data_IF_844430716091
#
_entry.id   IF_844430716091
#
_cell.length_a   1.000
_cell.length_b   1.000
_cell.length_c   1.000
_cell.angle_alpha   90.00
_cell.angle_beta   90.00
_cell.angle_gamma   90.00
#
_symmetry.space_group_name_H-M   'P 1'
#
loop_
_entity.id
_entity.type
_entity.pdbx_description
1 polymer ?
#
# COMPACT_ATOMS: atom_id res chain seq x y z
N UNK A 1 -39.79 -38.42 23.11
CA UNK A 1 -39.96 -37.69 23.60
C UNK A 1 -39.23 -37.36 24.85
N UNK A 2 -37.95 -36.81 24.71
CA UNK A 2 -37.11 -36.10 25.40
C UNK A 2 -36.06 -34.90 25.50
N UNK A 3 -36.53 -34.01 24.01
CA UNK A 3 -35.55 -32.97 23.58
C UNK A 3 -36.71 -31.86 23.82
N UNK A 4 -37.76 -31.62 24.49
CA UNK A 4 -38.55 -30.57 24.60
C UNK A 4 -37.92 -29.73 25.89
N UNK A 5 -37.42 -29.86 26.58
CA UNK A 5 -36.25 -29.49 27.88
C UNK A 5 -34.76 -28.46 27.36
N UNK A 6 -34.68 -28.72 26.60
CA UNK A 6 -33.12 -28.30 26.01
C UNK A 6 -33.64 -27.41 25.39
N UNK A 7 -34.49 -26.38 24.52
CA UNK A 7 -35.37 -25.27 24.25
C UNK A 7 -35.43 -24.36 25.05
N UNK A 8 -35.47 -24.34 25.90
CA UNK A 8 -35.41 -23.04 27.01
C UNK A 8 -33.98 -22.45 28.16
N UNK A 9 -32.96 -23.11 27.30
CA UNK A 9 -31.96 -22.37 27.34
C UNK A 9 -31.42 -21.39 26.63
N UNK A 10 -31.57 -21.16 25.01
CA UNK A 10 -31.23 -20.64 23.73
C UNK A 10 -32.17 -19.53 23.42
N UNK A 11 -32.68 -19.12 24.69
CA UNK A 11 -33.90 -17.97 24.07
C UNK A 11 -33.51 -17.19 25.28
N UNK A 12 -31.84 -16.41 25.29
CA UNK A 12 -31.87 -14.85 25.60
C UNK A 12 -30.58 -14.18 25.32
N UNK A 13 -29.98 -14.80 24.61
CA UNK A 13 -28.79 -13.91 24.49
C UNK A 13 -28.95 -12.90 22.76
N UNK A 14 -29.73 -12.02 22.81
CA UNK A 14 -29.68 -11.39 21.92
C UNK A 14 -29.67 -9.93 22.60
N UNK A 15 -28.53 -9.61 22.80
CA UNK A 15 -28.15 -7.97 22.85
C UNK A 15 -26.74 -7.88 22.40
N UNK A 16 -26.35 -6.57 21.52
CA UNK A 16 -25.84 -5.21 21.55
C UNK A 16 -24.11 -5.73 22.27
N UNK A 17 -23.65 -5.80 20.84
CA UNK A 17 -22.24 -5.56 20.53
C UNK A 17 -21.88 -4.32 19.38
N UNK A 18 -22.99 -3.24 19.82
CA UNK A 18 -22.52 -1.70 18.96
C UNK A 18 -21.67 -1.10 19.79
N UNK A 19 -20.17 -1.07 19.67
CA UNK A 19 -19.40 -0.44 20.30
C UNK A 19 -18.63 0.29 19.61
N UNK A 20 -19.69 1.47 18.99
CA UNK A 20 -18.66 2.70 18.52
C UNK A 20 -18.08 3.17 19.63
N UNK A 21 -16.74 3.39 19.70
CA UNK A 21 -16.39 4.48 20.44
C UNK A 21 -15.91 5.53 19.49
N UNK A 22 -16.57 6.83 19.44
CA UNK A 22 -16.01 7.86 18.98
C UNK A 22 -15.79 8.94 20.36
N UNK A 23 -14.53 9.01 20.82
CA UNK A 23 -14.39 10.27 21.49
C UNK A 23 -13.85 11.30 20.97
N UNK A 24 -14.62 12.34 20.36
CA UNK A 24 -14.02 13.28 19.68
C UNK A 24 -15.03 14.88 20.75
N UNK A 25 -14.24 14.70 21.77
CA UNK A 25 -14.69 16.39 22.80
C UNK A 25 -14.32 18.10 22.20
N UNK A 26 -15.21 18.69 21.76
CA UNK A 26 -15.53 20.12 21.15
C UNK A 26 -14.51 20.51 20.66
N UNK A 27 -15.09 21.47 19.92
CA UNK A 27 -15.12 22.60 19.53
C UNK A 27 -14.03 23.43 19.78
N UNK A 28 -13.43 23.80 17.70
CA UNK A 28 -12.32 25.11 17.90
C UNK A 28 -13.54 25.74 16.27
N UNK A 29 -14.46 26.76 16.07
CA UNK A 29 -14.84 27.31 15.13
C UNK A 29 -13.93 28.68 14.20
N UNK A 30 -13.76 28.03 12.82
CA UNK A 30 -13.36 28.56 12.03
C UNK A 30 -12.91 28.12 10.69
N UNK A 31 -13.48 28.64 9.56
CA UNK A 31 -13.02 29.26 8.19
C UNK A 31 -12.94 27.77 7.39
N UNK A 32 -13.53 27.54 6.27
CA UNK A 32 -13.33 26.41 5.48
C UNK A 32 -12.83 26.82 4.60
N UNK A 33 -11.56 25.46 4.26
CA UNK A 33 -11.92 24.72 2.55
C UNK A 33 -11.95 23.41 2.78
N UNK A 34 -12.71 22.82 1.92
CA UNK A 34 -13.08 21.06 1.52
C UNK A 34 -11.76 20.41 1.91
N UNK A 35 -12.04 19.14 2.01
CA UNK A 35 -11.51 18.77 3.14
C UNK A 35 -10.42 17.70 3.19
N UNK A 36 -9.48 17.78 4.45
CA UNK A 36 -8.42 16.96 4.53
C UNK A 36 -8.93 15.37 4.57
N UNK A 37 -8.67 14.94 3.68
CA UNK A 37 -8.52 13.08 3.75
C UNK A 37 -7.98 12.56 4.92
N UNK A 38 -8.40 12.45 5.90
CA UNK A 38 -7.77 12.46 7.42
C UNK A 38 -7.58 10.75 8.09
N UNK A 39 -6.24 10.44 7.13
CA UNK A 39 -5.44 9.68 7.83
C UNK A 39 -4.24 10.11 7.40
N UNK A 40 -3.42 9.80 8.32
CA UNK A 40 -1.58 9.64 8.17
C UNK A 40 -1.35 8.93 6.95
N UNK A 41 -0.88 9.63 5.62
CA UNK A 41 -0.55 8.94 4.30
C UNK A 41 0.57 8.16 5.12
N UNK A 42 1.12 6.73 4.30
CA UNK A 42 1.87 5.78 4.73
C UNK A 42 2.59 5.07 3.03
N UNK A 43 3.25 4.78 3.23
CA UNK A 43 4.10 3.40 2.78
C UNK A 43 4.73 2.33 3.61
N UNK A 44 4.14 1.00 3.89
CA UNK A 44 4.70 0.47 4.37
C UNK A 44 4.80 -0.97 3.60
N UNK A 45 6.25 -1.77 4.30
CA UNK A 45 6.55 -3.28 3.85
C UNK A 45 7.39 -3.84 4.67
N UNK A 46 7.68 -5.20 4.27
CA UNK A 46 8.76 -5.90 4.90
C UNK A 46 9.93 -5.85 3.65
N UNK A 47 11.00 -5.49 3.70
CA UNK A 47 11.98 -5.62 2.70
C UNK A 47 13.02 -7.02 3.26
N UNK A 48 13.39 -7.84 3.01
CA UNK A 48 14.00 -8.82 2.91
C UNK A 48 13.46 -9.84 5.25
N UNK A 49 12.00 -9.39 5.04
CA UNK A 49 11.66 -9.29 5.97
C UNK A 49 11.91 -8.52 7.29
N UNK A 50 12.75 -7.17 6.63
CA UNK A 50 12.86 -6.00 8.23
C UNK A 50 11.70 -5.27 7.78
N UNK A 51 11.77 -4.43 8.55
CA UNK A 51 10.57 -3.35 8.56
C UNK A 51 10.82 -2.16 7.50
N UNK A 52 10.44 -1.90 6.60
CA UNK A 52 10.10 -0.49 5.73
C UNK A 52 9.17 0.65 6.12
N UNK A 53 9.21 1.54 6.79
CA UNK A 53 8.44 2.26 7.02
C UNK A 53 8.51 4.02 6.25
N UNK A 54 7.44 4.57 5.45
CA UNK A 54 8.40 6.15 5.11
C UNK A 54 7.92 6.72 6.50
N UNK A 55 8.66 7.91 6.16
CA UNK A 55 9.13 9.08 6.91
C UNK A 55 8.06 9.72 7.38
N UNK A 56 7.82 10.18 8.83
CA UNK A 56 6.45 10.62 9.37
C UNK A 56 7.34 12.13 10.15
N UNK A 57 8.41 12.62 10.14
CA UNK A 57 9.08 13.19 10.81
C UNK A 57 10.47 13.28 10.44
N UNK A 58 11.30 14.32 10.41
CA UNK A 58 10.68 15.76 10.66
C UNK A 58 9.66 16.30 9.33
N UNK A 59 9.27 15.72 8.21
CA UNK A 59 8.82 15.15 6.68
C UNK A 59 7.91 14.27 6.77
N UNK A 60 6.86 14.40 6.26
CA UNK A 60 6.24 13.32 5.57
C UNK A 60 6.64 12.59 4.17
N UNK A 61 7.29 11.90 3.84
CA UNK A 61 7.74 11.45 2.83
C UNK A 61 6.90 10.53 1.62
N UNK A 62 5.94 10.88 1.95
CA UNK A 62 4.92 9.79 0.83
C UNK A 62 4.30 10.99 -0.04
N UNK A 63 3.99 10.31 -1.13
CA UNK A 63 2.55 10.64 -2.20
C UNK A 63 2.34 10.09 -3.45
N UNK A 64 1.69 10.45 -3.75
CA UNK A 64 0.54 9.69 -5.40
C UNK A 64 0.48 10.81 -5.89
N UNK A 65 0.28 10.65 -7.33
CA UNK A 65 0.19 11.55 -8.70
C UNK A 65 -0.65 10.68 -9.49
N UNK A 66 -1.33 11.04 -10.20
CA UNK A 66 -2.24 9.89 -11.19
C UNK A 66 -2.36 11.46 -12.33
N UNK A 67 -1.79 11.00 -13.15
CA UNK A 67 -1.62 11.84 -14.54
C UNK A 67 -1.73 10.78 -15.76
N UNK A 68 -2.96 11.28 -16.44
CA UNK A 68 -2.96 10.66 -18.08
C UNK A 68 -3.12 9.14 -17.94
N UNK A 69 -3.38 8.47 -17.19
CA UNK A 69 -3.38 6.80 -16.75
C UNK A 69 -2.27 6.36 -16.10
N UNK A 70 -1.70 7.15 -15.52
CA UNK A 70 -0.33 6.45 -14.94
C UNK A 70 -0.67 6.99 -13.60
N UNK A 71 -0.73 5.94 -12.74
CA UNK A 71 -0.82 6.09 -11.24
C UNK A 71 0.80 5.74 -10.79
N UNK A 72 1.19 6.85 -9.96
CA UNK A 72 2.86 6.88 -9.32
C UNK A 72 2.53 6.81 -7.78
N UNK A 73 3.29 5.81 -6.91
CA UNK A 73 3.16 6.05 -5.65
C UNK A 73 4.29 5.94 -5.49
N UNK A 74 4.77 6.73 -3.99
CA UNK A 74 6.24 6.70 -3.28
C UNK A 74 5.71 6.98 -1.76
N UNK A 75 6.88 6.18 -1.54
CA UNK A 75 7.55 6.36 -0.25
C UNK A 75 8.89 6.23 -0.02
N UNK A 76 9.23 7.47 1.34
CA UNK A 76 11.22 7.14 1.44
C UNK A 76 11.50 7.51 2.72
N UNK A 77 12.08 6.52 3.57
CA UNK A 77 12.62 7.15 4.62
C UNK A 77 13.37 8.38 5.02
N UNK A 78 14.06 8.53 6.17
CA UNK A 78 14.32 9.68 6.38
C UNK A 78 16.38 9.44 6.01
N UNK A 79 16.05 8.08 5.61
CA UNK A 79 18.01 7.75 4.88
C UNK A 79 17.84 7.89 3.62
N UNK A 80 16.64 7.93 2.86
CA UNK A 80 16.72 7.97 1.40
C UNK A 80 16.54 6.80 0.74
N UNK A 81 15.96 5.73 1.54
CA UNK A 81 15.60 4.48 0.85
C UNK A 81 14.28 4.58 0.52
N UNK A 82 13.79 4.33 -0.59
CA UNK A 82 12.80 4.21 -1.35
C UNK A 82 11.46 3.15 -1.55
N UNK A 83 11.03 3.23 -1.79
CA UNK A 83 10.06 2.42 -2.81
C UNK A 83 8.58 3.07 -3.60
N UNK A 84 8.46 2.33 -4.73
CA UNK A 84 7.73 3.07 -6.10
C UNK A 84 7.36 2.01 -6.65
N UNK A 85 5.97 2.74 -7.12
CA UNK A 85 4.95 2.22 -7.59
C UNK A 85 4.32 2.71 -8.81
N UNK A 86 4.84 2.42 -10.00
CA UNK A 86 4.43 2.74 -11.26
C UNK A 86 3.63 1.86 -11.71
N UNK A 87 1.82 2.49 -11.91
CA UNK A 87 1.16 1.23 -12.96
C UNK A 87 0.67 2.31 -14.60
N UNK A 88 0.64 1.60 -15.04
CA UNK A 88 0.88 2.37 -16.79
C UNK A 88 -0.82 2.02 -17.45
N UNK A 89 -1.62 2.71 -17.68
CA UNK A 89 -2.72 1.90 -18.04
C UNK A 89 -4.31 2.62 -16.35
N UNK A 90 -3.74 2.92 -15.55
CA UNK A 90 -4.54 2.70 -14.55
C UNK A 90 -5.80 2.96 -14.87
N UNK A 91 -6.86 2.31 -14.83
CA UNK A 91 -8.11 2.65 -14.58
C UNK A 91 -9.25 2.55 -13.44
N UNK A 92 -8.58 2.62 -12.02
CA UNK A 92 -9.10 3.32 -10.55
C UNK A 92 -8.74 1.39 -9.96
N UNK A 93 -9.38 1.10 -8.66
CA UNK A 93 -9.21 0.23 -7.75
C UNK A 93 -9.51 -1.05 -8.68
N UNK A 94 -8.15 -1.95 -8.51
CA UNK A 94 -8.41 -2.83 -8.92
C UNK A 94 -6.96 -3.66 -8.75
N UNK A 95 -6.33 -4.92 -9.28
CA UNK A 95 -5.08 -5.97 -9.22
C UNK A 95 -4.64 -5.02 -10.24
N UNK A 96 -3.50 -5.13 -10.36
CA UNK A 96 -2.30 -4.42 -11.42
C UNK A 96 -0.83 -5.71 -10.90
N UNK A 97 -0.88 -6.42 -12.13
CA UNK A 97 0.79 -6.74 -11.88
C UNK A 97 1.85 -6.22 -12.33
N UNK A 98 3.22 -6.43 -11.93
CA UNK A 98 4.12 -5.65 -12.57
C UNK A 98 5.25 -7.12 -13.00
N UNK A 99 6.09 -7.30 -14.04
CA UNK A 99 7.33 -8.43 -14.46
C UNK A 99 6.37 -9.80 -14.46
N UNK A 100 5.39 -9.73 -14.74
CA UNK A 100 4.96 -11.04 -15.76
C UNK A 100 4.97 -11.35 -16.95
N UNK A 101 5.66 -10.04 -17.60
CA UNK A 101 6.04 -10.53 -19.22
C UNK A 101 7.06 -9.07 -19.60
N UNK A 102 7.67 -9.70 -20.84
CA UNK A 102 8.75 -8.20 -21.10
C UNK A 102 7.78 -7.26 -21.59
N UNK A 103 6.72 -7.04 -22.01
CA UNK A 103 6.06 -6.13 -22.54
C UNK A 103 5.26 -5.20 -21.21
N UNK A 104 5.12 -5.80 -20.51
CA UNK A 104 4.64 -5.07 -19.10
C UNK A 104 4.87 -3.54 -18.78
N UNK A 105 4.18 -2.45 -19.08
CA UNK A 105 4.69 -1.23 -18.92
C UNK A 105 5.15 -0.67 -17.50
N UNK A 106 4.68 -1.60 -16.43
CA UNK A 106 4.37 -1.29 -15.04
C UNK A 106 6.14 -1.74 -14.05
N UNK A 107 5.99 -1.15 -13.30
CA UNK A 107 7.05 -0.84 -12.39
C UNK A 107 6.82 -0.78 -10.78
N UNK A 108 7.45 -1.42 -10.06
CA UNK A 108 7.73 -1.54 -9.03
C UNK A 108 9.36 -1.57 -8.24
N UNK A 109 9.54 -0.69 -7.47
CA UNK A 109 11.06 -0.51 -7.14
C UNK A 109 11.38 -0.50 -5.60
N UNK A 110 12.85 -1.19 -4.85
CA UNK A 110 13.11 -0.77 -3.89
C UNK A 110 14.73 -0.32 -4.18
N UNK A 111 14.78 1.24 -3.68
CA UNK A 111 16.29 2.00 -4.04
C UNK A 111 16.68 2.11 -2.96
N UNK A 112 18.00 2.04 -2.26
CA UNK A 112 18.97 2.99 -1.29
C UNK A 112 19.88 3.90 -1.83
N UNK A 113 20.27 4.37 -0.78
CA UNK A 113 20.97 5.67 -1.26
C UNK A 113 22.59 5.72 -0.53
N UNK A 114 22.63 4.82 0.20
CA UNK A 114 24.24 4.39 0.59
C UNK A 114 24.36 3.15 0.96
N UNK A 115 24.55 1.88 0.22
CA UNK A 115 25.39 1.94 -1.10
C UNK A 115 24.00 2.68 -1.63
N UNK A 116 24.28 3.36 -3.34
CA UNK A 116 23.35 3.68 -4.12
C UNK A 116 23.14 2.04 -4.92
N UNK A 117 21.84 1.63 -4.99
CA UNK A 117 21.45 0.20 -5.35
C UNK A 117 20.09 0.38 -5.83
N UNK A 118 19.64 -0.22 -6.77
CA UNK A 118 17.72 -0.02 -6.79
C UNK A 118 17.93 -2.01 -7.31
N UNK A 119 16.65 -2.20 -7.07
CA UNK A 119 15.88 -3.63 -7.46
C UNK A 119 14.26 -3.76 -7.68
N UNK A 120 14.53 -3.88 -9.01
CA UNK A 120 13.42 -3.50 -9.84
C UNK A 120 12.73 -4.58 -9.97
N UNK A 121 10.93 -4.44 -10.05
CA UNK A 121 10.53 -5.56 -11.30
C UNK A 121 9.66 -4.74 -11.79
N UNK A 122 9.37 -5.32 -13.27
CA UNK A 122 9.43 -4.98 -14.48
C UNK A 122 9.72 -5.59 -15.79
N UNK A 123 8.80 -5.23 -16.62
CA UNK A 123 9.31 -6.57 -18.10
C UNK A 123 10.36 -6.87 -18.10
N UNK A 124 11.43 -6.11 -17.97
CA UNK A 124 12.86 -6.69 -18.68
C UNK A 124 13.00 -7.63 -17.27
N UNK A 125 13.03 -7.02 -16.09
CA UNK A 125 13.35 -8.36 -14.81
C UNK A 125 12.29 -9.62 -15.05
N UNK A 126 11.46 -9.78 -15.67
CA UNK A 126 10.71 -10.36 -16.02
C UNK A 126 11.03 -11.78 -16.90
N UNK A 127 12.17 -11.49 -17.47
CA UNK A 127 12.64 -12.44 -18.27
C UNK A 127 14.19 -13.31 -16.94
N UNK A 128 14.46 -12.71 -15.64
CA UNK A 128 15.50 -13.20 -14.83
C UNK A 128 14.21 -14.29 -14.15
N UNK A 129 15.07 -15.41 -14.10
CA UNK A 129 14.40 -16.91 -13.38
C UNK A 129 14.46 -16.27 -11.59
N UNK A 130 13.37 -16.85 -11.15
CA UNK A 130 12.71 -16.40 -9.80
C UNK A 130 12.58 -15.10 -9.22
N UNK A 131 12.59 -13.70 -9.96
CA UNK A 131 11.98 -12.70 -9.71
C UNK A 131 10.16 -13.01 -9.72
N UNK A 132 9.77 -13.11 -10.75
CA UNK A 132 8.29 -13.31 -10.93
C UNK A 132 7.68 -12.09 -10.86
N UNK A 133 6.24 -12.17 -11.22
CA UNK A 133 5.57 -11.34 -11.17
C UNK A 133 5.32 -10.36 -9.85
N UNK A 134 5.71 -9.42 -9.57
CA UNK A 134 4.78 -8.51 -8.80
C UNK A 134 3.60 -7.74 -8.69
N UNK A 135 2.42 -8.30 -7.45
CA UNK A 135 1.01 -7.70 -7.69
C UNK A 135 1.01 -6.11 -6.83
N UNK A 136 -0.03 -5.64 -7.48
CA UNK A 136 -0.26 -4.42 -6.54
C UNK A 136 -1.84 -3.98 -7.05
N UNK A 137 -2.64 -3.87 -5.69
CA UNK A 137 -3.96 -4.56 -4.78
C UNK A 137 -4.71 -2.81 -5.21
N UNK A 138 -5.23 -2.24 -5.52
CA UNK A 138 -5.79 -0.45 -5.41
C UNK A 138 -7.15 -1.03 -4.52
N UNK A 139 -7.08 -0.72 -3.75
CA UNK A 139 -8.45 -1.01 -2.63
C UNK A 139 -9.23 0.40 -2.89
N UNK A 140 -8.74 1.22 -2.70
CA UNK A 140 -9.54 2.72 -3.00
C UNK A 140 -8.79 3.85 -3.86
N UNK A 141 -9.93 4.37 -4.46
CA UNK A 141 -8.91 5.84 -5.04
C UNK A 141 -10.28 6.99 -5.36
N UNK A 142 -10.61 7.08 -3.99
CA UNK A 142 -11.83 8.29 -3.31
C UNK A 142 -11.15 9.62 -2.65
N UNK A 143 -12.06 10.78 -2.99
CA UNK A 143 -11.81 11.86 -2.06
C UNK A 143 -10.38 12.11 -2.14
N UNK A 144 -9.20 12.03 -3.39
CA UNK A 144 -7.96 12.50 -3.33
C UNK A 144 -7.17 11.48 -2.40
N UNK A 145 -7.38 10.58 -2.61
CA UNK A 145 -6.55 9.19 -1.78
C UNK A 145 -6.66 8.01 -2.22
N UNK A 146 -5.65 7.60 -2.84
CA UNK A 146 -5.59 6.10 -3.33
C UNK A 146 -4.43 5.02 -1.82
N UNK A 147 -5.50 3.88 -1.79
CA UNK A 147 -5.08 3.09 -0.69
C UNK A 147 -4.89 1.73 -1.59
N UNK A 148 -3.77 0.88 -1.44
CA UNK A 148 -3.69 0.12 -1.31
C UNK A 148 -2.52 -1.30 -0.72
N UNK A 149 -2.31 -2.32 -1.36
CA UNK A 149 -1.51 -3.80 -0.71
C UNK A 149 -0.57 -3.83 -1.93
N UNK A 150 0.62 -3.96 -2.12
CA UNK A 150 1.78 -4.65 -3.33
C UNK A 150 2.75 -5.67 -2.33
N UNK A 151 2.93 -6.75 -3.05
CA UNK A 151 4.24 -7.56 -2.97
C UNK A 151 5.00 -7.87 -4.33
N UNK A 152 6.08 -7.63 -3.93
CA UNK A 152 7.43 -8.10 -5.21
C UNK A 152 8.41 -8.15 -4.92
N UNK A 153 9.19 -9.21 -5.59
CA UNK A 153 10.56 -9.63 -5.92
C UNK A 153 11.41 -8.77 -6.51
N UNK A 154 12.14 -7.93 -6.46
CA UNK A 154 13.05 -6.47 -7.27
C UNK A 154 14.76 -7.56 -7.44
N UNK A 155 14.46 -7.07 -8.71
CA UNK A 155 16.18 -7.40 -8.86
C UNK A 155 16.94 -6.52 -9.07
N UNK A 156 18.68 -6.12 -8.57
CA UNK A 156 19.59 -5.86 -9.20
C UNK A 156 20.10 -6.13 -9.91
N UNK A 157 20.42 -5.41 -11.42
CA UNK A 157 21.48 -5.84 -12.32
C UNK A 157 22.64 -5.62 -12.51
N UNK A 158 22.82 -4.59 -11.59
CA UNK A 158 24.60 -4.76 -10.98
C UNK A 158 25.20 -5.71 -10.52
N UNK A 159 24.71 -6.17 -9.39
CA UNK A 159 25.40 -7.10 -8.81
C UNK A 159 24.83 -7.98 -9.04
N UNK A 160 23.11 -8.27 -9.65
CA UNK A 160 22.51 -9.67 -9.35
C UNK A 160 22.05 -10.02 -8.27
N UNK A 161 21.56 -9.34 -7.08
CA UNK A 161 21.13 -9.69 -6.13
C UNK A 161 19.93 -9.56 -6.24
N UNK A 162 18.79 -10.10 -5.38
CA UNK A 162 17.40 -10.17 -5.51
C UNK A 162 17.24 -9.58 -4.16
N UNK A 163 16.10 -8.75 -4.06
CA UNK A 163 15.21 -8.44 -2.56
C UNK A 163 13.77 -8.69 -2.56
N UNK A 164 13.48 -9.39 -1.39
CA UNK A 164 11.91 -9.29 -1.47
C UNK A 164 11.17 -8.91 -0.93
N UNK A 165 10.28 -7.84 -1.63
CA UNK A 165 9.21 -7.05 -0.34
C UNK A 165 7.93 -7.57 -0.35
N UNK A 166 7.35 -7.81 0.46
CA UNK A 166 5.89 -8.32 0.95
C UNK A 166 5.30 -7.63 2.25
N UNK A 167 3.86 -7.96 2.37
CA UNK A 167 3.45 -6.63 3.21
C UNK A 167 3.14 -5.56 2.87
N UNK A 168 3.01 -5.37 1.69
CA UNK A 168 3.54 -4.08 1.07
C UNK A 168 1.94 -3.18 1.32
N UNK A 169 2.03 -1.60 2.19
CA UNK A 169 0.48 -0.98 1.96
C UNK A 169 0.83 -0.17 1.94
N UNK A 170 -0.02 1.04 1.43
CA UNK A 170 0.13 2.42 0.85
C UNK A 170 -1.18 3.12 1.43
N UNK A 171 -1.28 4.31 1.77
CA UNK A 171 -2.09 5.52 1.62
C UNK A 171 -1.22 6.59 0.94
N UNK A 172 -2.02 7.49 0.17
CA UNK A 172 -1.49 8.06 -0.49
C UNK A 172 -2.28 9.58 -1.02
N UNK A 173 -1.77 10.91 -0.84
CA UNK A 173 -2.70 11.92 -0.87
C UNK A 173 -2.04 11.92 -2.43
N UNK A 174 -3.22 12.05 -3.24
CA UNK A 174 -2.87 12.11 -4.92
C UNK A 174 -2.78 13.88 -5.09
N UNK A 175 -1.81 13.90 -5.86
CA UNK A 175 -1.56 15.73 -5.98
C UNK A 175 -1.90 15.82 -6.86
#
# INVERSE_FOLDING_TARGET
MNTLKVLSRYAFIFMALLVTACDKDDDSSGGGDDPAASGDEFVTAKVDGANFAAAQDPAVIVGAVIDSGVLNVQGGTNSGDTIRITIVGYDGPGTYTSGDNATNPNLMGYFTVSPVAGWLNNGVTSLVDGVGAGTVEVTSDADGVVEGTFSFKGYNAEDMTMKTITEGQFKAIVD
#
